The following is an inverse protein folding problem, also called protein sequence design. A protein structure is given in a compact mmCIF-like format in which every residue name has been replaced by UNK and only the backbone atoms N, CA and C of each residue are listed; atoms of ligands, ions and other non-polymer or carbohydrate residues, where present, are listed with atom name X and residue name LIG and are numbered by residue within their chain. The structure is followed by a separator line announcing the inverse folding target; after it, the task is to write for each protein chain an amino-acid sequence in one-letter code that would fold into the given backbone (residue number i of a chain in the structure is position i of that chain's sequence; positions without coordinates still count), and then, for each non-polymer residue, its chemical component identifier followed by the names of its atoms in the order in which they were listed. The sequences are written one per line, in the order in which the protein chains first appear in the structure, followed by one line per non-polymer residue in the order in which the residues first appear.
data_IF_463506199925
#
_entry.id   IF_463506199925
#
_cell.length_a   1.000
_cell.length_b   1.000
_cell.length_c   1.000
_cell.angle_alpha   90.00
_cell.angle_beta   90.00
_cell.angle_gamma   90.00
#
_symmetry.space_group_name_H-M   'P 1'
#
loop_
_entity.id
_entity.type
_entity.pdbx_description
1 polymer ?
#
# COMPACT_ATOMS: atom_id res chain seq x y z
N UNK A 1 -2.92 10.99 -14.99
CA UNK A 1 -3.77 10.59 -13.87
C UNK A 1 -2.90 10.57 -12.85
N UNK A 2 -3.30 11.45 -11.26
CA UNK A 2 -3.23 10.73 -10.32
C UNK A 2 -4.09 10.07 -9.45
N UNK A 3 -3.51 9.21 -8.84
CA UNK A 3 -4.63 8.24 -8.71
C UNK A 3 -4.51 7.45 -6.49
N UNK A 4 -5.30 7.07 -5.76
CA UNK A 4 -5.24 6.50 -4.67
C UNK A 4 -5.07 5.30 -4.98
N UNK A 5 -3.74 4.33 -4.65
CA UNK A 5 -3.63 2.76 -4.86
C UNK A 5 -3.09 2.73 -3.30
N UNK A 6 -3.92 1.48 -2.94
CA UNK A 6 -3.67 1.30 -1.56
C UNK A 6 -3.19 -0.23 -1.67
N UNK A 7 -3.32 -1.14 -2.87
CA UNK A 7 -3.57 -2.03 -3.09
C UNK A 7 -2.04 -2.97 -2.82
N UNK A 8 -1.45 -2.32 -3.45
CA UNK A 8 0.33 -2.97 -2.85
C UNK A 8 0.35 -3.02 -1.46
N UNK A 9 0.04 -1.78 -0.79
CA UNK A 9 0.27 -1.39 0.46
C UNK A 9 -0.48 -2.76 1.48
N UNK A 10 -1.73 -3.22 1.26
CA UNK A 10 -2.67 -3.86 1.89
C UNK A 10 -1.86 -5.73 1.18
N UNK A 11 -1.51 -5.60 0.26
CA UNK A 11 -0.51 -6.85 0.48
C UNK A 11 0.83 -6.86 0.94
N UNK A 12 1.69 -5.77 1.20
CA UNK A 12 2.41 -6.09 2.15
C UNK A 12 2.23 -6.09 3.45
N UNK A 13 1.33 -5.82 4.11
CA UNK A 13 0.64 -6.11 5.29
C UNK A 13 0.22 -6.90 5.75
N UNK A 14 0.13 -7.84 4.44
CA UNK A 14 -0.79 -9.14 5.04
C UNK A 14 -2.33 -9.23 5.34
N UNK A 15 -2.70 -7.68 4.68
CA UNK A 15 -4.11 -6.92 4.99
C UNK A 15 -5.29 -8.18 4.25
N UNK A 16 -5.86 -8.96 4.24
CA UNK A 16 -6.51 -9.80 3.29
C UNK A 16 -8.00 -9.00 3.04
N UNK A 17 -8.60 -8.36 4.12
CA UNK A 17 -10.04 -7.73 3.90
C UNK A 17 -9.68 -6.22 4.51
N UNK A 18 -9.75 -5.21 3.13
CA UNK A 18 -8.65 -4.02 3.52
C UNK A 18 -9.95 -3.27 4.08
N UNK A 19 -11.68 -3.71 3.41
CA UNK A 19 -12.44 -2.74 3.88
C UNK A 19 -12.70 -3.17 5.21
N UNK A 20 -13.20 -4.19 5.79
CA UNK A 20 -13.06 -4.32 7.14
C UNK A 20 -11.86 -3.71 7.98
N UNK A 21 -10.48 -3.92 7.42
CA UNK A 21 -9.27 -3.43 7.55
C UNK A 21 -9.86 -1.60 8.69
N UNK A 22 -10.07 -1.06 7.54
CA UNK A 22 -10.33 0.58 7.54
C UNK A 22 -11.54 0.52 8.44
N UNK A 23 -12.46 0.24 8.53
CA UNK A 23 -13.80 -0.21 9.05
C UNK A 23 -13.22 -0.23 10.81
N UNK A 24 -12.67 -1.11 11.50
CA UNK A 24 -12.02 -1.69 12.69
C UNK A 24 -11.22 -0.29 13.08
N UNK A 25 -10.65 0.50 12.14
CA UNK A 25 -9.61 1.88 12.60
C UNK A 25 -10.48 2.90 12.43
N UNK A 26 -11.71 3.31 11.98
CA UNK A 26 -12.53 4.17 12.47
C UNK A 26 -13.03 5.02 11.44
N UNK A 27 -12.76 3.88 9.68
CA UNK A 27 -12.89 4.83 8.85
C UNK A 27 -14.15 4.95 8.47
N UNK A 28 -15.28 5.42 7.78
CA UNK A 28 -17.05 5.44 7.51
C UNK A 28 -17.28 4.44 6.78
N UNK A 29 -17.76 3.30 6.28
CA UNK A 29 -18.41 2.65 5.54
C UNK A 29 -17.99 2.93 4.21
N UNK A 30 -18.47 4.23 3.63
CA UNK A 30 -18.47 4.82 2.06
C UNK A 30 -16.89 4.42 2.14
N UNK A 31 -16.05 5.23 3.09
CA UNK A 31 -14.92 5.50 2.80
C UNK A 31 -13.93 4.49 2.86
N UNK A 32 -14.06 3.17 3.69
CA UNK A 32 -13.38 2.05 3.55
C UNK A 32 -13.68 1.29 2.55
N UNK A 33 -14.73 1.19 1.61
CA UNK A 33 -15.23 0.26 0.84
C UNK A 33 -14.33 1.33 -0.64
N UNK A 34 -14.38 2.59 -0.38
CA UNK A 34 -13.59 3.71 -1.91
C UNK A 34 -12.26 3.31 -1.52
N UNK A 35 -11.78 3.30 -0.75
CA UNK A 35 -10.31 3.36 -0.69
C UNK A 35 -9.95 1.56 -1.04
N UNK A 36 -10.76 0.39 -0.71
CA UNK A 36 -10.42 -0.64 -0.71
C UNK A 36 -10.46 -1.19 -2.28
N UNK A 37 -11.55 -0.60 -3.45
CA UNK A 37 -11.86 -0.66 -4.43
C UNK A 37 -10.83 0.34 -5.54
N UNK A 38 -10.20 1.16 -5.12
CA UNK A 38 -9.41 2.32 -5.39
C UNK A 38 -10.23 3.34 -6.13
N UNK A 39 -11.30 3.58 -5.81
CA UNK A 39 -12.39 4.38 -6.30
C UNK A 39 -12.44 5.77 -5.50
N UNK A 40 -11.24 5.72 -4.45
CA UNK A 40 -11.42 7.11 -4.11
C UNK A 40 -10.68 8.26 -5.02
N UNK A 41 -11.44 9.32 -5.78
CA UNK A 41 -11.07 10.36 -6.01
C UNK A 41 -10.46 11.46 -5.73
N UNK A 42 -11.59 11.77 -4.34
CA UNK A 42 -11.43 13.27 -3.44
C UNK A 42 -11.40 13.02 -1.99
N UNK A 43 -10.37 12.44 -1.00
CA UNK A 43 -10.01 12.22 0.22
C UNK A 43 -9.91 13.64 0.53
N UNK A 44 -10.34 14.05 2.01
CA UNK A 44 -9.61 15.02 2.82
C UNK A 44 -8.40 14.58 3.15
N UNK A 45 -7.56 15.96 3.70
CA UNK A 45 -6.45 15.75 3.96
C UNK A 45 -6.08 14.82 5.38
N UNK A 46 -7.46 15.22 6.14
CA UNK A 46 -7.70 14.45 7.31
C UNK A 46 -7.72 12.80 7.30
N UNK A 47 -8.35 12.52 6.25
CA UNK A 47 -8.71 11.34 5.92
C UNK A 47 -6.98 10.55 5.06
N UNK A 48 -6.44 11.15 4.63
CA UNK A 48 -5.34 10.49 4.10
C UNK A 48 -4.30 10.78 5.73
N UNK A 49 -4.09 11.68 6.44
CA UNK A 49 -3.36 11.61 7.29
C UNK A 49 -3.58 10.08 8.20
N UNK A 50 -4.90 9.80 8.34
CA UNK A 50 -5.84 8.89 9.53
C UNK A 50 -5.18 7.74 8.45
N UNK A 51 -5.36 8.01 7.36
CA UNK A 51 -4.99 6.62 7.05
C UNK A 51 -3.64 5.81 6.68
N UNK A 52 -2.29 7.02 6.52
CA UNK A 52 -0.97 6.80 6.65
C UNK A 52 -0.75 6.42 8.09
N UNK A 53 -1.58 6.93 8.85
CA UNK A 53 -1.05 6.62 10.70
C UNK A 53 -1.39 5.09 11.19
N UNK A 54 -2.67 4.70 10.39
CA UNK A 54 -3.01 3.15 10.68
C UNK A 54 -2.26 2.77 9.57
N UNK A 55 -1.90 2.63 8.59
CA UNK A 55 -1.27 2.37 7.76
C UNK A 55 0.50 2.12 8.07
N UNK A 56 0.77 2.93 8.72
CA UNK A 56 2.23 3.35 8.76
C UNK A 56 3.07 3.54 7.39
N UNK A 57 2.24 4.56 6.89
CA UNK A 57 3.26 4.81 5.28
C UNK A 57 2.75 6.52 5.37
N UNK A 58 3.63 6.90 4.12
CA UNK A 58 3.83 8.57 3.79
C UNK A 58 2.72 8.57 3.01
N UNK A 59 2.22 9.91 2.48
CA UNK A 59 1.23 10.59 1.28
C UNK A 59 1.64 10.01 -0.06
N UNK A 60 2.81 10.25 -0.27
CA UNK A 60 3.77 9.38 -1.46
C UNK A 60 3.65 8.03 -2.07
N UNK A 61 3.21 7.24 -0.72
CA UNK A 61 3.26 5.95 -0.66
C UNK A 61 2.00 5.16 -0.92
N UNK A 62 1.00 6.19 -0.70
CA UNK A 62 -0.36 6.53 -1.05
C UNK A 62 -0.84 7.03 -2.82
N UNK A 63 -0.09 7.10 -3.37
CA UNK A 63 -0.43 8.31 -4.17
C UNK A 63 0.56 7.31 -5.72
N UNK A 64 0.09 7.53 -6.56
CA UNK A 64 0.10 6.43 -8.12
C UNK A 64 0.09 7.75 -8.70
N UNK A 65 1.11 7.84 -9.97
CA UNK A 65 0.85 8.54 -11.24
C UNK A 65 1.25 7.50 -12.24
N UNK A 66 -0.04 7.72 -12.76
CA UNK A 66 -0.80 6.96 -14.40
C UNK A 66 -0.80 7.95 -15.45
N UNK A 67 0.29 7.93 -16.17
CA UNK A 67 0.50 8.49 -17.59
C UNK A 67 -0.66 8.51 -18.49
N UNK A 68 -0.96 9.66 -19.10
CA UNK A 68 -2.13 9.34 -19.54
C UNK A 68 -1.97 8.84 -21.29
N UNK A 69 -3.02 7.89 -21.56
CA UNK A 69 -2.30 7.25 -23.19
C UNK A 69 -2.25 7.94 -24.14
N UNK A 70 -1.46 7.73 -24.96
CA UNK A 70 -0.83 8.67 -26.44
C UNK A 70 -0.16 10.14 -26.02
N UNK A 71 -0.48 10.81 -25.07
CA UNK A 71 0.51 11.34 -24.07
C UNK A 71 2.21 11.54 -23.99
N UNK A 72 3.01 12.34 -24.79
CA UNK A 72 4.76 12.18 -24.79
C UNK A 72 4.82 12.89 -23.97
N UNK A 73 5.18 12.53 -22.45
CA UNK A 73 5.50 13.40 -21.42
C UNK A 73 7.16 13.52 -21.40
N UNK A 74 7.69 14.70 -21.28
CA UNK A 74 9.06 15.15 -21.44
C UNK A 74 9.84 14.04 -20.66
N UNK A 75 10.96 13.08 -20.93
CA UNK A 75 11.82 12.55 -20.74
C UNK A 75 12.32 13.65 -18.77
N UNK A 76 12.14 13.30 -18.01
CA UNK A 76 12.80 13.49 -16.86
C UNK A 76 11.62 14.39 -15.88
N UNK A 77 10.51 14.26 -15.95
CA UNK A 77 9.26 14.69 -15.22
C UNK A 77 9.26 14.48 -13.90
N UNK A 78 9.71 14.85 -12.35
CA UNK A 78 9.57 15.07 -10.78
C UNK A 78 8.38 14.20 -10.56
N UNK A 79 7.26 14.13 -11.41
CA UNK A 79 6.09 13.49 -11.04
C UNK A 79 6.48 11.79 -11.43
N UNK A 80 7.22 12.04 -12.53
CA UNK A 80 7.67 10.39 -12.70
C UNK A 80 8.03 9.29 -11.14
N UNK A 81 8.27 9.80 -10.53
CA UNK A 81 9.01 9.76 -9.28
C UNK A 81 8.00 8.78 -8.41
N UNK A 82 6.73 9.15 -8.70
CA UNK A 82 5.25 8.32 -8.28
C UNK A 82 4.97 7.23 -9.35
N UNK A 83 5.21 7.22 -10.44
CA UNK A 83 5.05 6.08 -11.20
C UNK A 83 5.71 4.90 -10.31
N UNK A 84 4.62 3.66 -9.96
CA UNK A 84 4.47 2.38 -9.16
C UNK A 84 4.97 1.36 -10.03
N UNK A 85 6.33 0.80 -10.22
CA UNK A 85 6.38 -0.28 -10.33
C UNK A 85 5.44 -1.30 -9.79
N UNK A 86 5.00 -2.43 -10.86
CA UNK A 86 4.12 -3.29 -9.84
C UNK A 86 4.87 -4.38 -9.05
N UNK A 87 5.29 -3.78 -8.33
CA UNK A 87 5.89 -4.57 -6.99
C UNK A 87 4.70 -5.41 -6.27
N UNK A 88 4.52 -6.79 -6.82
CA UNK A 88 3.91 -7.90 -6.21
C UNK A 88 4.26 -8.36 -4.94
N UNK A 89 3.83 -8.05 -3.62
CA UNK A 89 4.35 -8.47 -2.80
C UNK A 89 3.80 -9.64 -2.46
N UNK A 90 4.64 -10.51 -2.25
CA UNK A 90 4.83 -11.79 -2.56
C UNK A 90 5.43 -12.82 -0.77
N UNK A 91 6.03 -11.90 -0.11
CA UNK A 91 6.38 -12.49 0.71
C UNK A 91 5.46 -13.36 1.60
N UNK A 92 4.04 -13.18 1.79
CA UNK A 92 3.23 -14.53 2.68
C UNK A 92 3.18 -15.73 1.61
N UNK A 93 3.19 -15.52 0.30
CA UNK A 93 3.15 -17.25 -0.70
C UNK A 93 4.92 -17.20 -0.83
N UNK A 94 5.91 -16.89 -0.54
CA UNK A 94 7.01 -17.52 0.16
C UNK A 94 7.44 -18.04 1.23
N UNK A 95 6.60 -17.61 2.06
CA UNK A 95 6.53 -18.15 3.35
C UNK A 95 6.12 -19.51 3.60
N UNK A 96 5.31 -19.73 2.75
CA UNK A 96 4.35 -20.22 2.48
C UNK A 96 4.87 -21.99 2.35
N UNK A 97 6.00 -22.20 1.58
CA UNK A 97 6.48 -23.49 1.19
C UNK A 97 7.43 -23.33 2.06
N UNK A 98 7.81 -23.20 3.26
CA UNK A 98 9.13 -23.31 3.43
C UNK A 98 9.12 -24.07 5.08
N UNK A 99 9.80 -24.98 5.03
CA UNK A 99 10.23 -25.74 6.50
C UNK A 99 10.31 -24.82 7.59
N UNK A 100 9.53 -25.43 8.98
CA UNK A 100 9.31 -24.58 10.21
C UNK A 100 11.09 -24.05 10.36
N UNK A 101 11.85 -24.96 10.47
CA UNK A 101 13.33 -24.47 10.66
C UNK A 101 13.81 -22.98 9.91
N UNK A 102 13.50 -22.92 8.93
CA UNK A 102 13.26 -21.24 7.58
C UNK A 102 12.60 -20.39 8.21
N UNK A 103 11.49 -20.72 8.70
CA UNK A 103 10.13 -19.60 9.44
C UNK A 103 11.08 -19.25 11.01
N UNK A 104 11.66 -20.12 11.52
CA UNK A 104 11.96 -19.28 12.82
C UNK A 104 13.71 -18.59 12.56
N UNK A 105 14.08 -18.99 11.37
CA UNK A 105 15.52 -18.11 10.86
C UNK A 105 14.62 -16.72 10.95
N UNK A 106 13.88 -16.76 9.63
CA UNK A 106 13.16 -15.73 9.42
C UNK A 106 12.26 -14.82 10.36
N UNK A 107 11.59 -15.28 11.23
CA UNK A 107 11.20 -14.54 12.40
C UNK A 107 12.28 -13.95 13.44
N UNK A 108 13.23 -14.39 13.31
CA UNK A 108 14.75 -13.89 14.32
C UNK A 108 15.46 -12.52 13.25
N UNK A 109 15.10 -12.55 12.07
CA UNK A 109 16.07 -11.41 11.42
C UNK A 109 14.89 -10.25 10.98
N UNK A 110 13.69 -10.65 11.40
CA UNK A 110 12.64 -9.66 11.44
C UNK A 110 12.60 -8.73 12.64
N UNK A 111 12.75 -9.30 13.69
CA UNK A 111 13.01 -8.98 15.01
C UNK A 111 14.39 -8.13 15.55
N UNK A 112 15.06 -8.46 14.55
CA UNK A 112 16.62 -7.64 14.32
C UNK A 112 16.17 -6.51 14.04
N UNK A 113 15.41 -6.19 12.73
CA UNK A 113 14.84 -5.30 11.97
C UNK A 113 14.30 -4.68 12.41
N UNK A 114 13.40 -4.56 13.28
CA UNK A 114 12.19 -3.75 14.27
C UNK A 114 12.77 -2.84 15.25
N UNK A 115 14.81 -3.74 15.80
CA UNK A 115 14.74 -3.01 17.09
C UNK A 115 15.81 -1.93 16.52
N UNK A 116 16.37 -1.71 15.37
CA UNK A 116 16.72 -0.59 14.59
C UNK A 116 15.60 0.54 14.27
#
# INVERSE_FOLDING_TARGET
MLVFNLNSIFQARGITNPAGFLRKNGFSYDSALRFSSAQMVKPSLVLIERLCIVLNCTPNDILEWKPDEGVNYKDNLAIAGLKKEKKEYTLMKKLKDLPLDKIDAIEKMISEIKED
#
